data_IF_875194072660
#
_entry.id   IF_875194072660
#
_cell.length_a   1.000
_cell.length_b   1.000
_cell.length_c   1.000
_cell.angle_alpha   90.00
_cell.angle_beta   90.00
_cell.angle_gamma   90.00
#
_symmetry.space_group_name_H-M   'P 1'
#
loop_
_entity.id
_entity.type
_entity.pdbx_description
1 polymer ?
#
# COMPACT_ATOMS: atom_id res chain seq x y z
N UNK A 1 -7.37 -16.15 3.62
CA UNK A 1 -6.72 -14.92 4.43
C UNK A 1 -7.24 -14.70 5.77
N UNK A 2 -6.64 -15.10 7.04
CA UNK A 2 -6.89 -15.61 8.26
C UNK A 2 -7.08 -13.67 8.99
N UNK A 3 -8.27 -14.22 9.58
CA UNK A 3 -8.61 -12.40 10.34
C UNK A 3 -7.68 -12.28 11.60
N UNK A 4 -7.00 -13.66 11.98
CA UNK A 4 -5.82 -13.64 12.85
C UNK A 4 -4.81 -12.43 12.80
N UNK A 5 -4.54 -11.47 11.85
CA UNK A 5 -3.01 -11.27 11.65
C UNK A 5 -3.02 -9.53 12.60
N UNK A 6 -4.66 -8.92 12.77
CA UNK A 6 -4.61 -7.54 13.48
C UNK A 6 -4.53 -7.61 14.53
N UNK A 7 -3.76 -7.14 15.52
CA UNK A 7 -3.35 -7.43 16.88
C UNK A 7 -3.39 -6.12 17.80
N UNK A 8 -3.57 -6.08 18.85
CA UNK A 8 -3.16 -4.78 19.82
C UNK A 8 -1.73 -4.08 19.88
N UNK A 9 -1.02 -4.57 19.41
CA UNK A 9 0.37 -4.44 19.08
C UNK A 9 0.15 -3.31 17.29
N UNK A 10 -0.55 -3.31 16.60
CA UNK A 10 -0.46 -2.94 15.50
C UNK A 10 -1.83 -1.08 15.82
N UNK A 11 -0.79 -0.45 16.42
CA UNK A 11 -1.14 1.23 17.05
C UNK A 11 -1.25 2.20 16.00
N UNK A 12 -2.58 2.72 15.74
CA UNK A 12 -2.58 4.05 14.78
C UNK A 12 -3.12 4.80 16.12
N UNK A 13 -3.09 6.42 15.75
CA UNK A 13 -3.84 7.05 16.63
C UNK A 13 -5.81 7.47 16.20
N UNK A 14 -5.85 8.15 14.81
CA UNK A 14 -6.83 8.18 13.41
C UNK A 14 -6.24 7.81 12.77
N UNK A 15 -5.79 6.31 12.08
CA UNK A 15 -5.74 5.68 10.76
C UNK A 15 -6.81 5.15 10.65
N UNK A 16 -7.45 4.26 9.67
CA UNK A 16 -8.70 3.81 9.23
C UNK A 16 -8.39 2.30 10.00
N UNK A 17 -7.94 1.66 9.70
CA UNK A 17 -7.64 -0.16 9.54
C UNK A 17 -6.05 -0.14 10.40
N UNK A 18 -4.83 0.23 9.39
CA UNK A 18 -3.78 0.58 9.39
C UNK A 18 -2.90 1.56 9.92
N UNK A 19 -2.26 1.40 10.75
CA UNK A 19 -1.17 2.26 11.00
C UNK A 19 0.05 3.12 9.65
N UNK A 20 0.29 2.32 8.83
CA UNK A 20 0.64 2.64 7.57
C UNK A 20 0.18 2.02 6.29
N UNK A 21 0.02 2.57 5.10
CA UNK A 21 -0.74 2.05 3.57
C UNK A 21 0.52 2.60 2.87
N UNK A 22 1.09 1.17 2.36
CA UNK A 22 1.85 0.81 1.25
C UNK A 22 1.46 0.85 -0.30
N UNK A 23 2.13 1.90 -1.06
CA UNK A 23 1.36 1.49 -2.69
C UNK A 23 2.76 1.21 -3.84
N UNK A 24 2.67 1.02 -4.75
CA UNK A 24 3.97 0.84 -5.74
C UNK A 24 3.16 2.23 -6.74
N UNK A 25 4.13 2.93 -7.61
CA UNK A 25 4.08 3.62 -8.54
C UNK A 25 3.81 3.46 -9.72
N UNK A 26 4.03 1.59 -9.87
CA UNK A 26 3.82 0.89 -11.43
C UNK A 26 2.42 0.67 -10.38
N UNK A 27 2.27 -0.02 -10.11
CA UNK A 27 0.12 0.04 -9.63
C UNK A 27 -0.45 1.09 -10.12
N UNK A 28 -0.20 2.36 -9.37
CA UNK A 28 -0.73 3.43 -9.85
C UNK A 28 -0.56 3.64 -11.23
N UNK A 29 0.28 3.25 -11.74
CA UNK A 29 0.55 3.84 -13.64
C UNK A 29 -0.46 2.56 -14.36
N UNK A 30 -0.12 1.68 -13.72
CA UNK A 30 -1.28 0.43 -14.60
C UNK A 30 -2.66 0.57 -14.00
N UNK A 31 -3.50 0.88 -13.15
CA UNK A 31 -4.50 1.86 -12.85
C UNK A 31 -5.27 2.83 -14.23
N UNK A 32 -4.32 3.77 -13.95
CA UNK A 32 -4.72 4.98 -14.82
C UNK A 32 -4.65 4.62 -16.08
N UNK A 33 -3.89 3.74 -16.75
CA UNK A 33 -4.16 3.21 -17.68
C UNK A 33 -5.38 2.69 -17.81
N UNK A 34 -5.68 2.05 -17.16
CA UNK A 34 -7.15 1.22 -17.21
C UNK A 34 -8.55 2.24 -17.25
N UNK A 35 -8.07 3.54 -16.68
CA UNK A 35 -8.99 4.48 -16.17
C UNK A 35 -9.53 5.38 -18.07
N UNK A 36 -10.92 5.54 -17.99
CA UNK A 36 -11.59 6.65 -19.19
C UNK A 36 -10.42 7.73 -19.12
N UNK A 37 -10.77 8.19 -20.37
CA UNK A 37 -9.67 9.46 -20.65
C UNK A 37 -10.10 10.88 -19.65
N UNK A 38 -11.20 10.65 -19.30
CA UNK A 38 -12.29 11.94 -18.37
C UNK A 38 -11.28 11.48 -17.19
N UNK A 39 -11.10 10.56 -16.48
CA UNK A 39 -10.17 10.12 -14.97
C UNK A 39 -9.65 9.96 -15.27
N UNK A 40 -8.34 9.69 -16.01
CA UNK A 40 -6.60 9.84 -15.92
C UNK A 40 -6.00 10.83 -15.21
N UNK A 41 -4.83 10.80 -15.03
CA UNK A 41 -3.94 11.49 -14.73
C UNK A 41 -3.65 11.36 -12.82
N UNK A 42 -4.59 10.08 -12.59
CA UNK A 42 -4.57 10.11 -10.95
C UNK A 42 -2.99 9.46 -10.72
N UNK A 43 -2.22 10.18 -9.02
CA UNK A 43 -1.69 9.61 -8.76
C UNK A 43 -1.59 9.06 -7.13
N UNK A 44 -0.76 9.09 -6.74
CA UNK A 44 -1.07 7.63 -5.62
C UNK A 44 -1.60 8.75 -4.02
N UNK A 45 -1.27 9.90 -4.80
CA UNK A 45 -1.46 11.06 -3.27
C UNK A 45 -3.23 10.60 -3.22
N UNK A 46 -4.20 10.52 -4.22
CA UNK A 46 -5.78 10.13 -4.16
C UNK A 46 -5.48 8.88 -3.32
N UNK A 47 -4.81 8.13 -3.29
CA UNK A 47 -4.62 6.94 -2.41
C UNK A 47 -4.16 6.44 -0.64
N UNK A 48 -3.62 8.27 -0.13
CA UNK A 48 -2.92 8.48 0.67
C UNK A 48 -1.74 7.11 1.29
N UNK A 49 -1.28 6.97 0.62
CA UNK A 49 -0.25 5.92 0.93
C UNK A 49 0.69 6.42 2.11
N UNK A 50 1.12 6.38 2.96
CA UNK A 50 2.38 6.41 3.82
C UNK A 50 4.08 6.23 3.30
N UNK A 51 3.96 5.21 2.52
CA UNK A 51 5.11 4.73 1.90
C UNK A 51 5.06 4.32 0.36
N UNK A 52 5.47 4.89 -0.78
CA UNK A 52 5.30 4.99 -1.85
C UNK A 52 6.76 3.83 -2.68
N UNK A 53 6.72 2.80 -3.26
CA UNK A 53 7.49 2.00 -3.58
C UNK A 53 8.09 2.56 -5.19
N UNK A 54 9.04 2.59 -5.50
CA UNK A 54 9.40 2.24 -6.84
C UNK A 54 10.01 1.47 -6.77
N UNK A 55 10.37 0.91 -8.77
CA UNK A 55 10.92 -0.19 -9.38
C UNK A 55 10.42 -1.85 -8.99
N UNK A 56 9.00 -1.51 -8.44
CA UNK A 56 8.34 -3.33 -8.77
C UNK A 56 7.34 -3.40 -9.92
N UNK A 57 7.13 -4.38 -9.93
CA UNK A 57 5.86 -4.90 -11.10
C UNK A 57 4.74 -4.20 -10.32
N UNK A 58 3.44 -4.00 -11.58
CA UNK A 58 2.11 -3.42 -11.27
C UNK A 58 1.59 -4.61 -9.75
N UNK A 59 1.50 -4.17 -8.80
CA UNK A 59 0.83 -4.78 -7.78
C UNK A 59 1.65 -6.23 -7.02
N UNK A 60 2.92 -6.24 -6.87
CA UNK A 60 3.76 -7.33 -6.73
C UNK A 60 3.61 -6.87 -4.92
N UNK A 61 3.29 -5.62 -4.43
CA UNK A 61 3.68 -4.97 -3.41
C UNK A 61 2.42 -6.10 -2.46
N UNK A 62 1.54 -6.25 -2.95
CA UNK A 62 0.47 -7.73 -2.38
C UNK A 62 0.96 -8.89 -2.10
N UNK A 63 2.27 -8.79 -2.99
CA UNK A 63 2.85 -10.45 -2.62
C UNK A 63 3.72 -10.50 -1.14
N UNK A 64 4.00 -9.12 -0.87
CA UNK A 64 5.43 -8.86 0.25
C UNK A 64 4.44 -8.87 1.66
N UNK A 65 5.31 -10.15 2.75
CA UNK A 65 4.82 -10.35 3.18
C UNK A 65 5.74 -9.34 5.01
N UNK A 66 6.57 -9.33 4.18
CA UNK A 66 7.69 -8.16 4.83
C UNK A 66 8.47 -7.22 4.16
N UNK A 67 8.42 -6.10 4.88
CA UNK A 67 9.41 -4.99 3.75
C UNK A 67 10.49 -4.42 4.82
N UNK A 68 11.23 -3.99 4.44
CA UNK A 68 12.64 -3.49 5.19
C UNK A 68 12.98 -2.09 4.71
N UNK A 69 13.04 -1.32 5.27
CA UNK A 69 13.73 0.30 4.71
C UNK A 69 14.50 0.65 5.72
N UNK A 70 15.56 0.70 4.76
CA UNK A 70 17.48 0.95 5.24
C UNK A 70 17.60 0.17 6.26
N UNK A 71 18.26 0.31 7.53
CA UNK A 71 18.78 -0.70 8.59
C UNK A 71 17.91 -1.33 9.58
N UNK A 72 16.95 -0.54 9.66
CA UNK A 72 16.16 -0.27 11.32
C UNK A 72 14.92 -0.83 11.23
N UNK A 73 14.04 -0.43 10.39
CA UNK A 73 12.49 -0.44 9.98
C UNK A 73 12.36 -1.34 9.29
N UNK A 74 11.48 -2.28 9.48
CA UNK A 74 10.83 -3.71 9.70
C UNK A 74 9.65 -3.55 9.47
N UNK A 75 8.45 -3.78 8.39
CA UNK A 75 7.07 -3.47 8.29
C UNK A 75 6.80 -4.87 8.19
N UNK A 76 5.49 -5.28 8.42
CA UNK A 76 4.99 -6.41 7.97
C UNK A 76 3.45 -5.95 7.00
N UNK A 77 3.51 -6.99 6.15
CA UNK A 77 2.10 -6.85 5.32
C UNK A 77 0.95 -7.53 5.86
N UNK A 78 -0.01 -6.80 6.65
CA UNK A 78 -1.10 -7.37 7.20
C UNK A 78 -2.28 -7.92 6.85
N UNK A 79 -2.61 -6.98 5.43
CA UNK A 79 -4.18 -6.91 4.81
C UNK A 79 -3.93 -5.77 3.42
N UNK A 80 -4.33 -6.44 2.62
CA UNK A 80 -4.72 -5.49 1.26
C UNK A 80 -5.89 -4.48 2.02
N UNK A 81 -5.49 -3.16 1.00
CA UNK A 81 -5.84 -1.96 1.48
C UNK A 81 -7.22 -2.12 0.35
N UNK A 82 -8.87 -2.29 1.09
CA UNK A 82 -9.54 -1.96 -0.06
C UNK A 82 -9.99 -0.63 -0.20
N UNK A 83 -10.82 -0.10 -1.13
CA UNK A 83 -11.53 0.66 -1.72
C UNK A 83 -12.63 1.00 -2.03
#
# INVERSE_FOLDING_TARGET
MDLASISAGNKGAYSDLASYMLMSESTVAELDGRLPESARGIGTLQFRPNLVVQGSRPYEEDTWDWIRVGDTAIFRNIKPCVR
#
